data_IF_478192778651
#
_entry.id   IF_478192778651
#
_cell.length_a   1.000
_cell.length_b   1.000
_cell.length_c   1.000
_cell.angle_alpha   90.00
_cell.angle_beta   90.00
_cell.angle_gamma   90.00
#
_symmetry.space_group_name_H-M   'P 1'
#
loop_
_entity.id
_entity.type
_entity.pdbx_description
1 polymer ?
#
# COMPACT_ATOMS: atom_id res chain seq x y z
N UNK A 1 -24.67 -0.96 16.20
CA UNK A 1 -25.45 -0.05 15.47
C UNK A 1 -26.07 -0.92 14.16
N UNK A 2 -27.27 -0.76 14.32
CA UNK A 2 -27.68 -2.02 12.93
C UNK A 2 -27.34 -2.23 12.04
N UNK A 3 -27.02 -0.72 11.46
CA UNK A 3 -26.39 -0.72 10.21
C UNK A 3 -25.29 -1.94 9.99
N UNK A 4 -24.27 -1.34 11.12
CA UNK A 4 -22.64 -2.04 10.74
C UNK A 4 -22.57 -3.45 11.19
N UNK A 5 -23.93 -4.17 11.44
CA UNK A 5 -24.16 -5.69 11.21
C UNK A 5 -24.25 -6.25 9.93
N UNK A 6 -24.91 -5.48 9.22
CA UNK A 6 -25.45 -5.67 7.96
C UNK A 6 -24.66 -5.06 6.27
N UNK A 7 -23.30 -5.08 7.07
CA UNK A 7 -22.06 -4.57 5.82
C UNK A 7 -20.90 -4.74 6.13
N UNK A 8 -20.17 -5.03 5.20
CA UNK A 8 -18.64 -5.31 5.65
C UNK A 8 -17.85 -4.11 4.97
N UNK A 9 -16.50 -3.62 5.27
CA UNK A 9 -16.20 -3.09 4.23
C UNK A 9 -14.94 -4.25 3.49
N UNK A 10 -15.33 -3.94 2.36
CA UNK A 10 -14.04 -4.82 1.29
C UNK A 10 -12.84 -4.21 1.30
N UNK A 11 -12.82 -3.12 0.86
CA UNK A 11 -11.47 -2.60 0.51
C UNK A 11 -11.39 -0.83 0.55
N UNK A 12 -10.22 -0.08 0.42
CA UNK A 12 -10.17 1.51 0.68
C UNK A 12 -9.83 1.49 -0.63
N UNK A 13 -10.62 2.00 -1.97
CA UNK A 13 -10.61 2.27 -3.37
C UNK A 13 -9.86 3.99 -3.36
N UNK A 14 -8.51 4.57 -3.15
CA UNK A 14 -7.99 5.89 -3.48
C UNK A 14 -7.82 6.47 -4.62
N UNK A 15 -9.17 7.18 -5.24
CA UNK A 15 -8.95 8.04 -6.71
C UNK A 15 -7.75 9.33 -6.72
N UNK A 16 -7.10 9.22 -7.83
CA UNK A 16 -6.51 10.33 -7.47
C UNK A 16 -6.29 10.81 -9.34
N UNK A 17 -6.16 12.38 -9.15
CA UNK A 17 -6.49 13.30 -10.76
C UNK A 17 -4.34 13.23 -10.85
N UNK A 18 -4.36 12.92 -12.17
CA UNK A 18 -2.81 13.05 -12.40
C UNK A 18 -2.63 14.24 -12.10
N UNK A 19 -3.19 15.65 -12.89
CA UNK A 19 -2.87 16.50 -12.70
C UNK A 19 -2.71 17.35 -12.11
N UNK A 20 -3.29 16.83 -11.09
CA UNK A 20 -3.27 17.40 -9.45
C UNK A 20 -2.16 17.06 -8.46
N UNK A 21 -2.48 16.16 -8.41
CA UNK A 21 -1.89 14.59 -7.40
C UNK A 21 -0.54 15.17 -6.66
N UNK A 22 0.19 15.97 -7.26
CA UNK A 22 1.50 16.09 -7.02
C UNK A 22 1.74 16.92 -5.99
N UNK A 23 0.99 18.11 -6.82
CA UNK A 23 0.58 19.67 -5.67
C UNK A 23 -0.47 19.35 -4.70
N UNK A 24 -1.56 18.01 -4.53
CA UNK A 24 -2.12 18.03 -3.31
C UNK A 24 -1.72 17.07 -2.30
N UNK A 25 -0.64 16.07 -2.84
CA UNK A 25 0.37 15.50 -1.96
C UNK A 25 1.57 16.35 -1.26
N UNK A 26 1.87 17.47 -2.02
CA UNK A 26 2.79 18.32 -1.08
C UNK A 26 2.01 19.19 -0.18
N UNK A 27 0.57 19.49 -0.69
CA UNK A 27 -0.05 20.94 0.40
C UNK A 27 -0.61 20.34 1.28
N UNK A 28 -1.37 19.18 1.21
CA UNK A 28 -2.52 18.33 2.31
C UNK A 28 -2.09 17.20 2.76
N UNK A 29 -2.09 16.53 4.32
CA UNK A 29 -1.09 15.82 4.78
C UNK A 29 -2.73 14.54 4.94
N UNK A 30 -4.42 15.42 4.38
CA UNK A 30 -5.07 14.53 4.23
C UNK A 30 -4.81 13.27 2.87
N UNK A 31 -4.17 13.83 1.86
CA UNK A 31 -4.02 13.49 0.48
C UNK A 31 -3.29 12.46 0.49
N UNK A 32 -2.03 12.54 1.52
CA UNK A 32 -0.82 11.65 2.10
C UNK A 32 -1.38 10.43 3.01
N UNK A 33 -2.26 10.91 3.77
CA UNK A 33 -3.22 9.87 4.42
C UNK A 33 -4.03 8.90 3.70
N UNK A 34 -4.70 9.61 2.25
CA UNK A 34 -5.44 8.64 2.08
C UNK A 34 -4.71 7.67 0.88
N UNK A 35 -3.67 7.80 0.69
CA UNK A 35 -2.95 7.14 -0.34
C UNK A 35 -2.24 6.22 1.41
N UNK A 36 -1.98 6.27 1.94
CA UNK A 36 -1.52 5.29 3.19
C UNK A 36 -2.95 4.82 3.49
N UNK A 37 -3.61 4.66 3.67
CA UNK A 37 -4.98 4.06 3.32
C UNK A 37 -5.57 2.91 2.76
N UNK A 38 -5.29 3.31 1.27
CA UNK A 38 -5.97 2.76 0.53
C UNK A 38 -5.32 1.39 0.18
N UNK A 39 -6.03 0.41 -0.37
CA UNK A 39 -6.27 -0.73 -0.76
C UNK A 39 -5.50 -0.71 -2.41
N UNK A 40 -6.16 -0.01 -3.06
CA UNK A 40 -6.53 0.43 -4.25
C UNK A 40 -6.35 1.32 -4.71
N UNK A 41 -5.13 1.71 -5.59
CA UNK A 41 -5.23 3.37 -6.08
C UNK A 41 -5.31 3.24 -7.48
N UNK A 42 -5.76 4.28 -7.64
CA UNK A 42 -6.42 4.50 -9.43
C UNK A 42 -6.01 5.87 -10.02
N UNK A 43 -5.48 6.16 -10.87
CA UNK A 43 -4.95 7.05 -11.27
C UNK A 43 -5.77 7.84 -12.58
N UNK A 44 -6.16 8.69 -12.46
CA UNK A 44 -7.26 9.04 -13.72
C UNK A 44 -6.17 10.39 -14.34
N UNK A 45 -7.41 11.08 -15.03
CA UNK A 45 -6.35 11.55 -16.66
C UNK A 45 -4.60 11.38 -16.83
N UNK A 46 -3.89 10.53 -16.92
CA UNK A 46 -2.73 10.35 -17.38
C UNK A 46 -2.81 10.72 -19.07
N UNK A 47 -4.11 11.05 -19.36
CA UNK A 47 -3.78 11.48 -20.98
C UNK A 47 -3.44 13.10 -20.58
N UNK A 48 -3.46 13.65 -19.92
CA UNK A 48 -3.39 15.19 -19.55
C UNK A 48 -2.01 15.67 -18.79
N UNK A 49 -1.24 14.32 -18.83
CA UNK A 49 -0.30 14.68 -18.01
C UNK A 49 0.90 14.15 -18.70
N UNK A 50 2.44 14.70 -19.25
CA UNK A 50 3.42 13.81 -19.69
C UNK A 50 3.92 12.11 -19.11
N UNK A 51 4.00 10.95 -19.87
CA UNK A 51 4.60 9.44 -19.05
C UNK A 51 5.58 10.00 -17.44
N UNK A 52 6.87 11.05 -17.95
CA UNK A 52 7.77 11.27 -16.66
C UNK A 52 7.09 11.68 -15.55
N UNK A 53 5.67 12.54 -15.89
CA UNK A 53 5.08 12.76 -14.60
C UNK A 53 4.17 11.99 -14.21
N UNK A 54 3.71 11.26 -14.60
CA UNK A 54 2.91 9.68 -14.20
C UNK A 54 3.44 8.94 -13.23
N UNK A 55 5.45 8.76 -14.25
CA UNK A 55 6.17 7.59 -13.70
C UNK A 55 6.62 8.48 -12.14
N UNK A 56 6.99 9.92 -11.83
CA UNK A 56 7.57 10.29 -10.74
C UNK A 56 6.61 10.39 -9.87
N UNK A 57 4.83 10.71 -10.20
CA UNK A 57 3.70 10.76 -9.27
C UNK A 57 3.35 9.34 -8.79
N UNK A 58 3.87 8.06 -9.41
CA UNK A 58 3.67 6.74 -9.36
C UNK A 58 5.16 6.15 -8.33
N UNK A 59 6.09 7.18 -8.54
CA UNK A 59 6.99 6.52 -7.81
C UNK A 59 6.79 6.84 -6.49
N UNK A 60 6.59 8.18 -6.64
CA UNK A 60 5.99 9.33 -4.61
C UNK A 60 5.14 8.29 -3.88
N UNK A 61 3.52 7.93 -5.13
CA UNK A 61 3.10 6.99 -4.43
C UNK A 61 3.54 5.58 -3.45
N UNK A 62 4.77 5.08 -4.41
CA UNK A 62 4.73 4.07 -4.12
C UNK A 62 6.12 4.00 -3.06
N UNK A 63 6.27 5.00 -2.70
CA UNK A 63 6.88 5.64 -1.22
C UNK A 63 5.98 5.72 -0.03
N UNK A 64 5.07 6.15 -0.72
CA UNK A 64 3.89 6.38 0.87
C UNK A 64 3.42 5.20 0.91
N UNK A 65 2.84 4.25 0.29
CA UNK A 65 1.87 3.21 0.08
C UNK A 65 2.56 1.74 -1.29
N UNK A 66 3.45 1.11 -0.23
CA UNK A 66 4.30 0.16 -1.30
C UNK A 66 3.63 -0.95 -1.91
N UNK A 67 2.49 -1.03 -1.25
CA UNK A 67 1.95 -2.64 -0.88
C UNK A 67 0.06 -2.10 -1.66
N UNK A 68 0.34 -1.03 -2.04
CA UNK A 68 -1.44 -1.12 -2.85
C UNK A 68 -1.16 -0.97 -4.56
N UNK A 69 -1.94 -1.73 -5.34
CA UNK A 69 -1.47 -1.67 -6.83
C UNK A 69 -2.15 -0.34 -6.88
N UNK A 70 -1.58 -0.18 -8.25
CA UNK A 70 -1.81 1.09 -9.00
C UNK A 70 -2.31 1.24 -9.96
N UNK A 71 -3.38 1.28 -10.44
CA UNK A 71 -4.31 0.87 -12.00
C UNK A 71 -4.52 2.67 -12.68
N UNK A 72 -4.38 2.60 -14.08
CA UNK A 72 -4.48 4.04 -14.99
C UNK A 72 -6.04 3.63 -15.43
N UNK A 73 -6.70 4.93 -14.75
CA UNK A 73 -8.32 4.88 -15.27
C UNK A 73 -8.70 5.75 -16.57
N UNK A 74 -9.06 5.34 -17.87
CA UNK A 74 -9.42 6.56 -18.42
C UNK A 74 -10.94 6.46 -18.64
N UNK A 75 -11.33 7.62 -18.69
CA UNK A 75 -12.75 8.29 -18.14
C UNK A 75 -13.51 7.44 -17.42
N UNK A 76 -13.26 7.03 -16.16
CA UNK A 76 -13.78 5.50 -15.25
C UNK A 76 -14.26 4.44 -15.73
N UNK A 77 -12.98 4.51 -16.38
CA UNK A 77 -13.03 2.99 -17.07
C UNK A 77 -11.96 1.90 -16.29
N UNK A 78 -12.47 1.06 -15.66
CA UNK A 78 -11.97 0.18 -14.88
C UNK A 78 -12.74 -0.67 -14.65
N UNK A 79 -11.69 -2.03 -14.92
CA UNK A 79 -12.26 -3.50 -14.31
C UNK A 79 -12.65 -3.79 -13.14
N UNK A 80 -14.16 -4.03 -12.89
CA UNK A 80 -15.28 -4.11 -11.61
C UNK A 80 -14.01 -4.71 -10.52
N UNK A 81 -13.47 -6.01 -10.84
CA UNK A 81 -12.35 -6.78 -10.12
C UNK A 81 -11.81 -5.86 -9.45
N UNK A 82 -10.83 -4.84 -10.63
CA UNK A 82 -10.09 -4.15 -9.72
C UNK A 82 -10.46 -2.93 -8.64
N UNK A 83 -12.00 -2.75 -8.53
CA UNK A 83 -12.12 -2.44 -7.20
C UNK A 83 -13.15 -2.70 -6.24
N UNK A 84 -13.93 -4.08 -6.72
CA UNK A 84 -14.37 -5.06 -5.97
C UNK A 84 -13.87 -5.96 -5.62
N UNK A 85 -14.56 -6.74 -4.80
CA UNK A 85 -13.48 -8.00 -4.00
C UNK A 85 -12.39 -8.10 -3.67
N UNK A 86 -11.94 -6.62 -2.79
CA UNK A 86 -10.94 -6.14 -2.68
C UNK A 86 -10.07 -6.86 -1.48
N UNK A 87 -11.02 -7.60 -1.04
CA UNK A 87 -10.85 -7.96 0.11
C UNK A 87 -9.46 -7.69 1.00
N UNK A 88 -9.61 -6.38 1.19
CA UNK A 88 -8.67 -5.46 2.18
C UNK A 88 -8.51 -5.38 3.75
N UNK A 89 -9.26 -5.96 3.80
CA UNK A 89 -9.76 -6.26 5.65
C UNK A 89 -10.15 -8.23 5.75
N UNK A 90 -9.79 -8.49 4.52
CA UNK A 90 -10.27 -10.10 4.94
C UNK A 90 -8.90 -11.14 4.44
N UNK A 91 -8.02 -11.19 5.33
CA UNK A 91 -6.68 -11.82 5.37
C UNK A 91 -6.94 -12.97 4.51
N UNK A 92 -8.21 -14.34 4.87
CA UNK A 92 -8.21 -15.48 4.81
C UNK A 92 -8.07 -15.76 3.47
N UNK A 93 -8.63 -14.91 2.93
CA UNK A 93 -8.43 -15.24 0.92
C UNK A 93 -7.51 -15.04 0.42
N UNK A 94 -6.19 -14.49 1.17
CA UNK A 94 -4.59 -14.12 0.34
C UNK A 94 -3.98 -15.11 1.27
N UNK A 95 -4.01 -15.66 2.01
CA UNK A 95 -2.87 -16.92 2.19
C UNK A 95 -3.00 -18.24 1.29
N UNK A 96 -3.12 -17.88 -0.04
CA UNK A 96 -2.35 -19.19 -0.11
C UNK A 96 -0.66 -18.66 -0.48
N UNK A 97 -0.18 -20.02 0.34
CA UNK A 97 1.36 -19.48 0.63
C UNK A 97 1.72 -20.27 -0.43
N UNK A 98 2.39 -19.64 -1.61
CA UNK A 98 3.34 -19.87 -2.71
C UNK A 98 4.31 -20.09 -2.24
N UNK A 99 4.58 -21.68 -1.82
CA UNK A 99 5.78 -22.28 -1.22
C UNK A 99 6.37 -22.12 -2.46
N UNK A 100 6.57 -21.98 -3.70
CA UNK A 100 7.29 -22.37 -5.21
C UNK A 100 7.05 -20.96 -5.85
N UNK A 101 8.05 -20.17 -5.54
CA UNK A 101 8.44 -19.45 -6.47
C UNK A 101 9.95 -18.64 -6.18
N UNK A 102 10.95 -20.35 -6.31
CA UNK A 102 12.12 -20.18 -6.79
C UNK A 102 12.40 -20.81 -8.44
N UNK A 103 11.75 -20.79 -9.36
CA UNK A 103 11.94 -20.92 -10.29
C UNK A 103 11.54 -20.24 -12.06
N UNK A 104 12.86 -19.36 -11.90
CA UNK A 104 13.05 -19.07 -13.62
C UNK A 104 11.91 -18.54 -14.26
N UNK A 105 11.61 -17.25 -13.91
CA UNK A 105 11.77 -16.40 -15.60
C UNK A 105 13.26 -15.71 -15.90
N UNK A 106 13.85 -16.39 -16.51
CA UNK A 106 15.16 -15.35 -17.35
C UNK A 106 14.65 -15.01 -18.60
N UNK A 107 14.14 -13.39 -18.00
CA UNK A 107 14.08 -12.01 -18.90
C UNK A 107 14.87 -11.30 -18.67
N UNK A 108 16.06 -11.55 -19.12
CA UNK A 108 17.36 -9.97 -20.06
C UNK A 108 16.09 -9.40 -20.46
N UNK A 109 16.48 -8.40 -19.29
CA UNK A 109 16.28 -6.82 -20.44
C UNK A 109 17.37 -6.58 -19.28
N UNK A 110 18.74 -5.84 -19.60
CA UNK A 110 19.65 -5.20 -19.50
C UNK A 110 19.66 -3.79 -19.33
N UNK A 111 19.10 -3.42 -17.74
CA UNK A 111 19.16 -1.93 -17.49
C UNK A 111 19.60 -2.32 -16.25
N UNK A 112 20.83 -1.95 -16.13
CA UNK A 112 21.95 -2.18 -14.18
C UNK A 112 21.34 -0.49 -13.92
N UNK A 113 20.02 -0.76 -13.28
CA UNK A 113 20.08 0.59 -12.17
C UNK A 113 20.00 0.45 -10.78
N UNK A 114 21.20 0.05 -10.36
CA UNK A 114 21.45 0.13 -8.90
C UNK A 114 21.11 1.35 -8.62
N UNK A 115 19.72 1.34 -7.94
CA UNK A 115 19.60 2.46 -7.02
C UNK A 115 20.55 2.56 -5.63
N UNK A 116 21.69 2.79 -5.67
CA UNK A 116 22.67 3.26 -4.69
C UNK A 116 21.77 4.56 -4.29
N UNK A 117 21.72 4.93 -3.09
CA UNK A 117 21.69 5.55 -1.67
C UNK A 117 21.59 7.14 -2.44
N UNK A 118 21.91 7.50 -3.40
CA UNK A 118 22.05 8.87 -4.27
C UNK A 118 21.46 8.89 -5.72
N UNK A 119 19.83 8.92 -5.76
CA UNK A 119 19.50 9.41 -6.27
C UNK A 119 19.06 11.06 -6.34
N UNK A 120 19.91 11.42 -7.15
CA UNK A 120 20.16 12.93 -6.79
C UNK A 120 18.34 13.91 -7.46
N UNK A 121 17.95 13.18 -7.15
CA UNK A 121 15.80 13.62 -7.19
C UNK A 121 16.26 14.78 -6.22
N UNK A 122 16.05 16.10 -6.36
CA UNK A 122 16.41 17.05 -5.57
C UNK A 122 15.07 17.83 -4.98
N UNK A 123 13.79 16.78 -4.94
CA UNK A 123 12.82 16.89 -4.41
C UNK A 123 12.16 16.35 -2.94
N UNK A 124 12.98 17.03 -2.31
CA UNK A 124 12.60 16.86 -0.69
C UNK A 124 11.14 16.34 -0.32
N UNK A 125 10.72 15.56 -1.30
CA UNK A 125 9.08 15.58 -0.31
C UNK A 125 9.37 15.24 0.51
N UNK A 126 8.51 16.03 1.49
CA UNK A 126 8.59 16.08 2.59
C UNK A 126 7.58 14.76 3.24
N UNK A 127 7.14 13.66 2.72
CA UNK A 127 6.09 12.68 2.98
C UNK A 127 6.69 11.90 4.39
N UNK A 128 5.97 12.39 5.56
CA UNK A 128 5.91 11.96 7.02
C UNK A 128 5.21 10.54 7.09
N UNK A 129 5.24 10.10 5.70
CA UNK A 129 4.21 8.63 6.14
C UNK A 129 5.21 7.54 5.04
N UNK A 130 5.46 6.69 5.94
CA UNK A 130 7.02 5.41 6.05
C UNK A 130 5.81 4.13 5.91
N UNK A 131 5.59 3.34 5.16
CA UNK A 131 5.48 2.28 5.53
C UNK A 131 6.87 1.10 5.85
N UNK A 132 6.83 0.16 6.32
CA UNK A 132 7.60 -0.87 6.60
C UNK A 132 6.92 -2.46 6.49
N UNK A 133 7.42 -3.87 6.47
CA UNK A 133 7.19 -4.96 6.09
C UNK A 133 8.35 -5.84 7.52
N UNK A 134 7.63 -6.45 7.94
CA UNK A 134 8.21 -7.33 8.97
C UNK A 134 8.25 -8.55 8.59
N UNK A 135 8.82 -9.66 8.44
CA UNK A 135 8.69 -10.95 8.14
C UNK A 135 9.44 -12.04 9.15
N UNK A 136 8.77 -13.19 9.89
CA UNK A 136 9.24 -13.69 11.02
C UNK A 136 9.23 -15.28 10.51
N UNK A 137 10.05 -16.01 10.65
CA UNK A 137 9.89 -17.50 10.70
C UNK A 137 9.58 -18.74 12.01
N UNK A 138 8.98 -17.71 12.76
CA UNK A 138 9.00 -18.14 13.92
C UNK A 138 7.85 -17.71 14.58
N UNK A 139 7.00 -18.56 14.68
CA UNK A 139 5.91 -18.35 15.97
C UNK A 139 5.92 -17.01 16.71
N UNK A 140 5.03 -16.49 16.64
CA UNK A 140 4.77 -15.89 17.77
C UNK A 140 4.05 -16.09 19.46
N UNK A 141 4.31 -15.61 20.61
CA UNK A 141 3.86 -15.65 21.73
C UNK A 141 2.27 -14.61 21.80
N UNK A 142 1.20 -15.76 21.92
CA UNK A 142 0.27 -14.43 21.86
C UNK A 142 0.39 -13.36 23.23
N UNK A 143 0.66 -13.60 24.52
CA UNK A 143 0.90 -13.01 25.04
C UNK A 143 1.48 -11.66 25.07
N UNK A 144 3.12 -11.87 24.74
CA UNK A 144 3.69 -11.20 24.13
C UNK A 144 4.39 -9.94 22.96
N UNK A 145 2.79 -10.74 22.03
CA UNK A 145 2.72 -9.92 20.68
C UNK A 145 1.22 -9.16 21.17
N UNK A 146 0.23 -9.46 22.21
CA UNK A 146 -0.61 -8.26 22.52
C UNK A 146 0.31 -7.18 23.42
N UNK A 147 1.43 -7.66 24.18
CA UNK A 147 1.82 -6.77 25.09
C UNK A 147 2.66 -5.69 24.16
N UNK A 148 3.63 -6.54 23.28
CA UNK A 148 3.57 -5.48 21.93
C UNK A 148 2.77 -4.50 21.08
N UNK A 149 1.59 -4.98 20.82
CA UNK A 149 0.54 -4.26 20.50
C UNK A 149 0.24 -3.13 21.17
N UNK A 150 -0.32 -3.67 22.37
CA UNK A 150 -0.53 -2.48 23.37
C UNK A 150 0.52 -0.83 23.53
N UNK A 151 2.04 -1.11 23.60
CA UNK A 151 2.60 -0.82 23.54
C UNK A 151 2.69 0.30 22.38
N UNK A 152 2.56 -0.77 21.38
CA UNK A 152 2.43 -0.05 19.86
C UNK A 152 1.49 1.89 20.13
N UNK A 153 0.30 0.66 20.35
CA UNK A 153 -1.15 1.54 20.25
C UNK A 153 -0.68 2.82 21.15
N UNK A 154 -0.43 2.47 22.23
CA UNK A 154 0.11 3.50 23.58
C UNK A 154 1.06 4.68 23.00
N UNK A 155 2.14 4.30 22.77
CA UNK A 155 3.36 4.65 21.83
C UNK A 155 2.81 5.73 20.75
N UNK A 156 2.39 4.97 19.58
CA UNK A 156 2.13 5.62 18.20
C UNK A 156 0.71 5.40 17.72
N UNK A 157 -0.41 5.32 18.23
CA UNK A 157 -1.91 5.23 18.03
C UNK A 157 -2.39 6.25 16.80
N UNK A 158 -1.85 7.01 17.29
CA UNK A 158 -2.31 8.29 16.84
C UNK A 158 -1.39 9.23 15.17
N UNK A 159 -0.40 8.41 15.17
CA UNK A 159 0.69 8.76 14.20
C UNK A 159 0.51 7.16 13.11
N UNK A 160 0.34 6.03 13.23
CA UNK A 160 -0.23 4.77 13.00
C UNK A 160 -1.64 4.68 11.90
N UNK A 161 -1.40 4.79 10.46
CA UNK A 161 -2.60 5.01 10.02
C UNK A 161 -3.12 3.55 9.90
N UNK A 162 -2.39 2.26 9.41
CA UNK A 162 -2.82 1.27 9.09
C UNK A 162 -2.08 -0.14 9.46
N UNK A 163 -2.50 -1.02 10.43
CA UNK A 163 -1.59 -2.53 10.33
C UNK A 163 -2.29 -3.55 9.32
N UNK A 164 -1.72 -4.21 8.65
CA UNK A 164 -2.09 -5.60 8.45
C UNK A 164 -1.01 -6.53 8.59
N UNK A 165 -1.42 -7.87 8.32
CA UNK A 165 -0.57 -9.04 8.64
C UNK A 165 -0.97 -10.36 9.14
N UNK A 166 -0.39 -11.66 8.58
CA UNK A 166 -0.80 -12.93 8.69
C UNK A 166 0.49 -13.15 10.00
N UNK A 167 0.09 -13.56 11.05
CA UNK A 167 0.78 -13.64 12.29
C UNK A 167 0.54 -15.02 12.58
N UNK A 168 1.98 -16.04 12.27
CA UNK A 168 2.13 -17.30 12.78
C UNK A 168 2.08 -17.57 14.07
N UNK A 169 0.99 -18.16 14.98
CA UNK A 169 1.45 -18.19 16.62
C UNK A 169 1.30 -19.25 16.60
N UNK A 170 2.02 -19.09 17.95
CA UNK A 170 2.54 -20.42 18.99
C UNK A 170 1.29 -21.19 19.38
N UNK A 171 1.29 -22.83 19.39
CA UNK A 171 0.23 -23.34 19.17
C UNK A 171 -1.16 -22.73 18.98
N UNK A 172 -0.99 -22.74 17.89
CA UNK A 172 -2.71 -22.30 16.64
C UNK A 172 -2.69 -23.46 16.28
N UNK A 173 -3.54 -23.78 16.33
CA UNK A 173 -3.90 -25.39 15.32
C UNK A 173 -4.81 -24.66 14.18
#
# INVERSE_FOLDING_TARGET
>A
DAVASEYMIDGIVTLMDAVFAMQQLDEYEQARQQVGYADRLLISKTDLVNDEDVEILCHRIRHINPHAPIYHVDFGRVDVAQVLDVHGFNLSSKVGIDEDDHARHDHHHDHPHECGHDCGCSHHHLDDINSFVFHSKKPFDPNRLNDFFDRMITLYGTRMLRYKGVLYMKDAD
#
